data_IF_260537694087
#
_entry.id   IF_260537694087
#
_cell.length_a   1.000
_cell.length_b   1.000
_cell.length_c   1.000
_cell.angle_alpha   90.00
_cell.angle_beta   90.00
_cell.angle_gamma   90.00
#
_symmetry.space_group_name_H-M   'P 1'
#
loop_
_entity.id
_entity.type
_entity.pdbx_description
1 polymer ?
#
# COMPACT_ATOMS: atom_id res chain seq x y z
N UNK A 1 -44.05 4.09 30.34
CA UNK A 1 -43.13 3.36 31.23
C UNK A 1 -41.51 3.89 31.52
N UNK A 2 -40.87 4.65 31.70
CA UNK A 2 -39.37 4.73 31.30
C UNK A 2 -38.60 3.64 32.23
N UNK A 3 -38.09 2.43 31.93
CA UNK A 3 -37.29 1.81 32.16
C UNK A 3 -36.17 2.62 33.29
N UNK A 4 -35.89 3.30 34.05
CA UNK A 4 -34.73 3.57 34.64
C UNK A 4 -33.36 2.81 34.89
N UNK A 5 -32.33 2.03 33.95
CA UNK A 5 -31.35 1.35 34.51
C UNK A 5 -31.06 1.65 35.69
N UNK A 6 -30.77 0.65 36.55
CA UNK A 6 -29.27 1.52 37.80
C UNK A 6 -27.92 0.60 37.91
N UNK A 7 -26.80 1.48 37.43
CA UNK A 7 -25.96 0.84 36.92
C UNK A 7 -24.77 1.51 38.38
N UNK A 8 -24.48 0.06 38.62
CA UNK A 8 -23.42 -0.33 40.23
C UNK A 8 -22.36 0.58 39.50
N UNK A 9 -21.42 1.02 40.52
CA UNK A 9 -19.89 1.74 40.29
C UNK A 9 -19.31 1.19 40.00
N UNK A 10 -18.84 -0.26 40.22
CA UNK A 10 -18.25 -1.19 39.40
C UNK A 10 -18.56 -1.33 37.92
N UNK A 11 -20.01 -1.33 37.65
CA UNK A 11 -20.43 -1.30 36.09
C UNK A 11 -20.30 -0.19 35.27
N UNK A 12 -20.46 1.19 36.43
CA UNK A 12 -20.07 2.18 35.58
C UNK A 12 -18.51 2.66 35.06
N UNK A 13 -17.83 1.92 36.14
CA UNK A 13 -15.83 1.48 35.74
C UNK A 13 -16.06 1.04 34.13
N UNK A 14 -16.36 -0.20 34.17
CA UNK A 14 -16.25 -1.31 32.87
C UNK A 14 -16.68 -0.90 32.20
N UNK A 15 -17.85 0.15 31.75
CA UNK A 15 -18.29 0.35 30.99
C UNK A 15 -16.96 2.15 29.74
N UNK A 16 -16.86 2.68 31.52
CA UNK A 16 -15.88 3.81 31.42
C UNK A 16 -14.76 3.19 30.74
N UNK A 17 -14.00 2.28 31.10
CA UNK A 17 -12.90 1.65 30.46
C UNK A 17 -12.85 1.16 29.13
N UNK A 18 -14.30 0.31 28.43
CA UNK A 18 -14.75 -0.10 27.29
C UNK A 18 -14.74 0.83 26.65
N UNK A 19 -15.41 2.15 26.78
CA UNK A 19 -15.70 3.40 26.09
C UNK A 19 -14.04 4.06 25.71
N UNK A 20 -13.38 3.82 26.79
CA UNK A 20 -12.01 4.66 26.95
C UNK A 20 -10.86 3.98 25.45
N UNK A 21 -11.38 2.21 25.63
CA UNK A 21 -10.39 1.42 24.74
C UNK A 21 -11.18 1.97 23.16
N UNK A 22 -12.12 2.08 23.15
CA UNK A 22 -13.10 1.81 21.62
C UNK A 22 -12.79 3.41 21.39
N UNK A 23 -12.45 4.61 22.35
CA UNK A 23 -11.79 5.90 21.44
C UNK A 23 -10.66 5.41 21.47
N UNK A 24 -9.35 4.84 21.93
CA UNK A 24 -8.24 5.08 21.54
C UNK A 24 -7.82 4.28 20.36
N UNK A 25 -9.02 3.30 20.17
CA UNK A 25 -8.42 2.28 19.46
C UNK A 25 -9.43 2.90 17.86
N UNK A 26 -9.85 3.78 17.84
CA UNK A 26 -10.88 4.48 16.73
C UNK A 26 -11.92 3.86 16.40
N UNK A 27 -12.47 2.82 17.18
CA UNK A 27 -14.26 2.62 16.62
C UNK A 27 -15.30 3.67 17.57
N UNK A 28 -14.96 4.14 18.04
CA UNK A 28 -15.95 5.20 18.65
C UNK A 28 -15.20 6.70 18.27
N UNK A 29 -16.04 7.40 17.35
CA UNK A 29 -15.86 8.67 16.70
C UNK A 29 -16.75 9.56 17.96
N UNK A 30 -16.77 10.54 18.87
CA UNK A 30 -16.95 11.69 18.99
C UNK A 30 -18.15 12.09 18.49
N UNK A 31 -19.00 12.06 18.43
CA UNK A 31 -19.93 12.80 17.56
C UNK A 31 -20.11 14.22 17.62
N UNK A 32 -19.71 15.01 18.55
CA UNK A 32 -19.48 16.09 19.22
C UNK A 32 -18.78 17.14 18.49
N UNK A 33 -17.74 16.65 17.54
CA UNK A 33 -17.02 16.80 16.54
C UNK A 33 -17.54 16.81 15.28
N UNK A 34 -17.92 17.76 14.71
CA UNK A 34 -18.53 17.52 13.20
C UNK A 34 -17.33 17.33 12.42
N UNK A 35 -16.46 15.80 12.58
CA UNK A 35 -16.28 14.89 11.54
C UNK A 35 -16.31 13.82 11.29
N UNK A 36 -17.67 13.13 10.87
CA UNK A 36 -17.46 11.73 10.16
C UNK A 36 -16.38 11.35 9.67
N UNK A 37 -14.97 10.58 10.85
CA UNK A 37 -13.93 10.10 9.85
C UNK A 37 -14.42 8.88 9.81
N UNK A 38 -15.23 8.54 8.50
CA UNK A 38 -15.88 6.92 8.67
C UNK A 38 -13.82 6.68 8.41
N UNK A 39 -13.63 5.10 9.33
CA UNK A 39 -12.06 4.29 9.08
C UNK A 39 -11.87 4.35 7.35
N UNK A 40 -11.40 5.29 7.08
CA UNK A 40 -10.87 4.95 5.72
C UNK A 40 -10.40 3.21 5.93
N UNK A 41 -11.32 2.51 5.76
CA UNK A 41 -10.49 0.67 5.60
C UNK A 41 -9.65 1.43 3.88
N UNK A 42 -8.23 1.22 4.45
CA UNK A 42 -7.11 1.45 3.43
C UNK A 42 -7.52 0.39 2.41
N UNK A 43 -8.46 0.51 1.13
CA UNK A 43 -8.43 -0.27 0.16
C UNK A 43 -7.01 -0.68 -0.91
N UNK A 44 -6.44 -2.51 0.02
CA UNK A 44 -5.42 -2.70 -1.10
C UNK A 44 -5.20 -2.64 -2.49
N UNK A 45 -3.95 -2.38 -3.22
CA UNK A 45 -4.39 -2.12 -4.52
C UNK A 45 -3.77 -3.93 -5.01
N UNK A 46 -5.03 -4.66 -5.45
CA UNK A 46 -4.48 -6.36 -5.69
C UNK A 46 -4.09 -5.98 -6.78
N UNK A 47 -3.09 -6.70 -7.03
CA UNK A 47 -2.04 -7.08 -8.22
C UNK A 47 -2.19 -8.23 -9.08
N UNK A 48 -1.95 -8.77 -10.22
CA UNK A 48 -1.70 -10.21 -10.37
C UNK A 48 -0.48 -10.12 -11.75
N UNK A 49 0.56 -11.02 -11.18
CA UNK A 49 1.92 -11.01 -11.97
C UNK A 49 1.54 -11.52 -13.49
N UNK A 50 2.43 -10.52 -14.33
CA UNK A 50 1.79 -11.28 -15.76
C UNK A 50 3.55 -11.07 -16.51
N UNK A 51 4.16 -11.23 -15.28
CA UNK A 51 5.62 -11.01 -16.21
C UNK A 51 6.17 -12.34 -16.24
N UNK A 52 5.73 -13.68 -15.85
CA UNK A 52 6.42 -15.02 -15.96
C UNK A 52 7.16 -15.39 -14.82
N UNK A 53 7.67 -14.01 -14.56
CA UNK A 53 8.97 -14.74 -12.61
C UNK A 53 8.01 -13.85 -12.11
N UNK A 54 8.92 -14.57 -11.17
CA UNK A 54 8.83 -13.93 -9.21
C UNK A 54 8.81 -12.53 -9.44
N UNK A 55 7.94 -12.03 -8.77
CA UNK A 55 8.41 -10.48 -8.34
C UNK A 55 8.91 -10.16 -7.22
N UNK A 56 9.76 -9.81 -6.62
CA UNK A 56 10.74 -9.47 -5.32
C UNK A 56 9.82 -8.55 -4.70
N UNK A 57 10.03 -8.68 -2.90
CA UNK A 57 9.32 -7.70 -2.64
C UNK A 57 10.31 -6.01 -3.25
N UNK A 58 9.21 -5.10 -2.84
CA UNK A 58 9.82 -3.65 -3.87
C UNK A 58 9.78 -3.24 -4.58
N UNK A 59 9.30 -4.21 -5.92
CA UNK A 59 9.75 -4.42 -7.08
C UNK A 59 8.70 -2.59 -7.42
N UNK A 60 9.88 -2.37 -8.48
CA UNK A 60 8.75 -1.33 -9.79
C UNK A 60 8.21 -1.74 -10.57
N UNK A 61 6.96 -1.89 -11.31
CA UNK A 61 6.14 -2.66 -11.98
C UNK A 61 5.51 -1.31 -12.24
N UNK A 62 4.97 -1.72 -13.53
CA UNK A 62 4.17 -0.97 -14.58
C UNK A 62 2.59 -1.77 -15.04
N UNK A 63 1.67 -1.21 -14.74
CA UNK A 63 0.15 -1.39 -14.84
C UNK A 63 0.41 -1.53 -16.64
N UNK A 64 -0.09 -2.82 -16.96
CA UNK A 64 -0.85 -3.84 -18.42
C UNK A 64 -2.36 -4.13 -18.56
N UNK A 65 -3.15 -3.15 -17.94
CA UNK A 65 -4.40 -3.61 -17.65
C UNK A 65 -5.16 -3.81 -16.38
N UNK A 66 -6.39 -4.55 -16.60
CA UNK A 66 -6.89 -5.27 -15.13
C UNK A 66 -7.82 -6.62 -15.23
N UNK A 67 -8.14 -7.38 -14.76
CA UNK A 67 -8.85 -8.58 -14.54
C UNK A 67 -9.82 -8.86 -13.66
N UNK A 68 -10.96 -9.28 -13.86
CA UNK A 68 -11.89 -9.51 -12.51
C UNK A 68 -12.09 -11.49 -12.39
N UNK A 69 -11.77 -11.85 -11.26
CA UNK A 69 -11.24 -13.10 -10.50
C UNK A 69 -12.11 -13.39 -9.50
N UNK A 70 -13.54 -13.92 -10.04
CA UNK A 70 -14.12 -14.51 -8.94
C UNK A 70 -14.77 -13.22 -8.11
N UNK A 71 -15.29 -12.36 -8.87
CA UNK A 71 -15.80 -10.80 -8.25
C UNK A 71 -14.64 -9.84 -7.77
N UNK A 72 -13.78 -9.90 -7.79
CA UNK A 72 -12.58 -9.65 -6.95
C UNK A 72 -11.78 -9.01 -8.35
N UNK A 73 -11.66 -7.33 -8.76
CA UNK A 73 -10.41 -6.63 -9.43
C UNK A 73 -9.23 -6.50 -9.53
N UNK A 74 -8.42 -7.19 -10.36
CA UNK A 74 -6.76 -7.46 -10.25
C UNK A 74 -6.45 -6.01 -10.88
N UNK A 75 -5.22 -5.24 -11.18
CA UNK A 75 -4.14 -4.44 -11.74
C UNK A 75 -2.95 -5.76 -12.16
N UNK A 76 -2.74 -5.93 -13.87
CA UNK A 76 -2.13 -6.64 -14.76
C UNK A 76 -0.46 -6.42 -14.28
N UNK A 77 0.56 -6.94 -13.28
CA UNK A 77 1.45 -5.69 -13.79
C UNK A 77 2.53 -7.22 -14.25
N UNK A 78 3.63 -5.73 -14.54
CA UNK A 78 4.37 -6.07 -16.46
C UNK A 78 5.73 -5.62 -15.46
N UNK A 79 6.79 -5.96 -15.94
CA UNK A 79 8.11 -5.22 -15.67
C UNK A 79 7.99 -3.80 -16.83
N UNK A 80 8.36 -2.85 -15.91
CA UNK A 80 8.70 -1.51 -16.53
C UNK A 80 9.08 -1.38 -18.25
N UNK A 81 7.79 -0.86 -18.59
CA UNK A 81 8.20 -0.86 -20.68
C UNK A 81 8.84 0.21 -20.60
N UNK A 82 8.53 1.07 -20.07
CA UNK A 82 9.08 2.71 -20.25
C UNK A 82 9.58 3.31 -18.69
N UNK A 83 10.16 4.49 -19.06
CA UNK A 83 10.77 5.26 -17.68
C UNK A 83 9.41 6.74 -17.71
N UNK A 84 8.57 6.64 -18.23
CA UNK A 84 7.44 7.83 -18.26
C UNK A 84 6.20 8.15 -17.84
N UNK A 85 5.82 6.41 -18.14
CA UNK A 85 4.22 6.34 -17.36
C UNK A 85 3.95 5.76 -18.70
N UNK A 86 4.14 6.02 -20.01
CA UNK A 86 3.07 6.27 -21.11
C UNK A 86 3.00 4.86 -21.46
N UNK A 87 3.20 3.74 -21.36
CA UNK A 87 2.82 2.61 -21.22
C UNK A 87 2.21 1.43 -20.04
N UNK A 88 1.66 2.67 -19.08
CA UNK A 88 1.30 2.41 -17.95
C UNK A 88 2.00 3.09 -16.32
N UNK A 89 0.80 3.37 -15.78
CA UNK A 89 1.35 3.55 -14.81
C UNK A 89 2.62 2.66 -13.65
N UNK A 90 3.36 3.22 -12.98
CA UNK A 90 4.16 3.08 -11.63
C UNK A 90 3.45 2.38 -10.49
N UNK A 91 3.38 1.09 -10.22
CA UNK A 91 3.30 0.27 -9.08
C UNK A 91 4.10 -0.06 -8.67
N UNK A 92 4.15 0.07 -6.97
CA UNK A 92 5.52 -0.97 -5.98
C UNK A 92 4.85 -1.86 -5.28
N UNK A 93 5.45 -3.18 -5.55
CA UNK A 93 4.76 -4.57 -5.05
C UNK A 93 5.70 -4.04 -3.36
N UNK A 94 4.21 -4.58 -2.67
CA UNK A 94 4.38 -4.74 -1.44
C UNK A 94 6.22 -5.03 -0.82
N UNK A 95 5.69 -5.79 0.88
CA UNK A 95 7.28 -6.91 1.41
C UNK A 95 7.19 -7.95 0.91
N UNK A 96 5.98 -8.87 0.03
CA UNK A 96 5.35 -10.31 0.28
C UNK A 96 6.32 -10.09 -1.52
N UNK A 97 6.87 -10.94 -1.81
CA UNK A 97 6.83 -11.81 -2.97
C UNK A 97 5.62 -12.04 -4.06
N UNK A 98 5.51 -11.91 -5.05
CA UNK A 98 5.03 -12.71 -5.94
C UNK A 98 4.80 -13.16 -6.92
N UNK A 99 4.61 -14.93 -6.91
CA UNK A 99 5.57 -16.29 -7.69
C UNK A 99 4.82 -15.12 -8.73
N UNK A 100 5.74 -16.60 -9.70
CA UNK A 100 4.68 -16.26 -11.46
C UNK A 100 3.52 -17.41 -11.57
N UNK A 101 3.22 -18.04 -9.72
CA UNK A 101 2.34 -19.62 -10.78
C UNK A 101 0.88 -19.52 -10.52
N UNK A 102 0.34 -20.08 -11.64
CA UNK A 102 -1.25 -19.43 -11.83
C UNK A 102 -2.22 -19.75 -10.65
N UNK A 103 -1.43 -20.53 -9.69
CA UNK A 103 -2.17 -20.41 -8.17
C UNK A 103 -1.43 -19.15 -7.21
N UNK A 104 -0.49 -18.57 -7.20
CA UNK A 104 -0.14 -17.47 -6.02
C UNK A 104 0.56 -15.92 -7.39
N UNK A 105 -0.17 -16.27 -8.28
CA UNK A 105 0.30 -14.52 -8.96
C UNK A 105 -0.58 -13.38 -8.64
N UNK A 106 -0.80 -13.91 -7.13
CA UNK A 106 -2.20 -12.52 -6.88
C UNK A 106 -1.11 -11.82 -5.67
N UNK A 107 -1.01 -10.48 -5.63
CA UNK A 107 -0.28 -9.58 -4.56
C UNK A 107 -1.05 -8.43 -4.33
N UNK A 108 -0.55 -7.98 -3.33
CA UNK A 108 -0.65 -6.09 -3.31
C UNK A 108 0.45 -5.34 -3.11
N UNK A 109 -0.05 -4.43 -3.90
CA UNK A 109 1.07 -2.89 -4.16
C UNK A 109 1.08 -2.04 -2.73
N UNK A 110 2.42 -1.11 -2.71
CA UNK A 110 1.63 -0.42 -2.05
C UNK A 110 0.72 0.76 -2.36
N UNK A 111 0.48 1.49 -1.73
CA UNK A 111 -0.91 1.88 -1.49
C UNK A 111 -0.68 3.06 -0.48
N UNK A 112 0.10 4.24 -1.41
CA UNK A 112 0.53 5.46 -0.23
C UNK A 112 1.32 6.74 -1.31
N UNK A 113 1.60 7.83 -1.17
CA UNK A 113 2.50 8.61 -1.73
C UNK A 113 4.16 8.25 -1.47
N UNK A 114 4.46 7.85 -0.48
CA UNK A 114 5.80 7.16 -0.50
C UNK A 114 5.99 5.70 -0.43
N UNK A 115 6.62 5.24 -1.05
CA UNK A 115 6.65 3.74 -1.31
C UNK A 115 8.18 3.46 -1.19
N UNK A 116 8.58 1.97 -0.53
CA UNK A 116 9.81 1.38 -1.00
C UNK A 116 10.06 1.28 -1.86
N UNK A 117 11.59 0.87 -2.48
CA UNK A 117 11.89 0.61 -3.64
C UNK A 117 12.81 -0.07 -3.89
N UNK A 118 13.14 -1.05 -5.20
CA UNK A 118 13.91 -2.15 -4.89
C UNK A 118 15.12 -1.58 -6.15
N UNK A 119 16.43 -1.05 -5.75
CA UNK A 119 17.20 -0.51 -6.15
C UNK A 119 17.79 -1.03 -6.86
N UNK A 120 18.94 -0.95 -7.67
CA UNK A 120 20.75 -1.01 -8.59
C UNK A 120 21.35 -1.13 -7.52
N UNK A 121 21.36 -0.56 -5.93
CA UNK A 121 22.50 -0.96 -5.19
C UNK A 121 23.56 0.52 -5.04
N UNK A 122 23.20 1.53 -5.93
CA UNK A 122 23.64 2.48 -6.36
C UNK A 122 23.42 3.30 -5.01
N UNK A 123 24.19 4.67 -4.02
CA UNK A 123 23.74 5.48 -3.36
C UNK A 123 22.83 6.47 -3.19
N UNK A 124 21.92 6.74 -2.30
CA UNK A 124 20.61 7.36 -2.31
C UNK A 124 20.96 8.59 -1.56
N UNK A 125 20.44 9.30 -2.10
CA UNK A 125 20.48 10.67 -1.50
C UNK A 125 19.02 11.30 -1.36
N UNK A 126 18.58 12.31 -0.38
CA UNK A 126 17.26 12.65 -0.57
C UNK A 126 17.39 13.77 -1.37
N UNK A 127 16.05 13.52 -2.45
CA UNK A 127 16.44 14.47 -3.26
C UNK A 127 16.21 13.94 -4.93
N UNK A 128 17.41 13.50 -4.66
CA UNK A 128 17.71 12.31 -5.83
C UNK A 128 16.70 12.12 -6.81
N UNK A 129 16.44 12.45 -8.24
CA UNK A 129 15.26 11.58 -9.07
C UNK A 129 15.99 10.29 -9.25
N UNK A 130 14.88 9.37 -9.46
CA UNK A 130 14.80 7.86 -9.21
C UNK A 130 13.61 7.45 -10.53
N UNK A 131 14.06 6.43 -11.72
CA UNK A 131 13.32 5.96 -12.48
C UNK A 131 13.76 4.48 -12.10
N UNK A 132 12.41 4.07 -13.17
CA UNK A 132 12.54 2.59 -13.58
C UNK A 132 13.44 2.29 -14.47
N UNK A 133 13.77 1.02 -14.03
CA UNK A 133 14.96 0.31 -15.13
C UNK A 133 13.99 -0.92 -16.18
N UNK A 134 13.97 -0.26 -17.36
CA UNK A 134 13.49 -0.68 -18.33
C UNK A 134 14.00 -2.56 -18.49
N UNK A 135 12.86 -3.30 -18.39
CA UNK A 135 12.78 -4.98 -18.18
C UNK A 135 13.61 -5.68 -16.96
N UNK A 136 13.70 -4.24 -16.39
CA UNK A 136 14.01 -5.19 -14.53
C UNK A 136 13.15 -4.89 -13.51
N UNK A 137 12.78 -5.41 -12.65
CA UNK A 137 11.97 -4.71 -10.93
C UNK A 137 12.73 -3.52 -10.34
N UNK A 138 14.39 -3.26 -10.62
CA UNK A 138 14.88 -2.45 -10.02
C UNK A 138 14.61 -0.68 -10.55
N UNK A 139 14.60 0.07 -9.63
CA UNK A 139 14.64 0.99 -9.74
C UNK A 139 16.63 2.00 -10.35
N UNK A 140 16.89 3.03 -10.66
CA UNK A 140 17.87 3.36 -11.00
C UNK A 140 18.16 5.03 -10.79
N UNK A 141 18.87 5.66 -10.48
CA UNK A 141 19.40 7.07 -10.52
C UNK A 141 19.17 7.70 -11.63
N UNK A 142 17.85 8.60 -11.81
CA UNK A 142 17.17 9.53 -12.80
C UNK A 142 17.92 11.17 -12.82
N UNK A 143 17.25 11.85 -13.71
CA UNK A 143 17.58 13.27 -14.12
C UNK A 143 16.68 14.08 -13.84
N UNK A 144 16.54 14.92 -13.82
CA UNK A 144 15.40 15.91 -13.70
C UNK A 144 14.38 16.09 -14.49
N UNK A 145 13.03 15.66 -14.07
CA UNK A 145 12.12 15.02 -14.94
C UNK A 145 11.28 14.07 -14.55
N UNK A 146 11.82 12.87 -13.64
CA UNK A 146 11.91 11.57 -13.60
C UNK A 146 10.98 11.35 -12.33
N UNK A 147 9.89 10.24 -12.73
CA UNK A 147 9.13 10.02 -11.94
C UNK A 147 8.66 10.20 -10.44
N UNK A 148 10.38 9.47 -9.67
CA UNK A 148 10.47 9.46 -8.44
C UNK A 148 11.67 10.40 -7.62
N UNK A 149 11.26 10.60 -5.93
CA UNK A 149 12.00 11.38 -5.55
C UNK A 149 12.42 10.44 -4.31
N UNK A 150 13.68 10.33 -4.01
CA UNK A 150 14.04 9.84 -2.97
C UNK A 150 13.97 10.34 -1.68
N UNK A 151 13.84 9.82 -0.84
CA UNK A 151 13.73 10.93 0.55
C UNK A 151 14.82 10.28 1.45
N UNK A 152 15.58 9.48 0.89
CA UNK A 152 16.84 8.79 1.94
C UNK A 152 16.82 6.81 1.71
N UNK A 153 18.27 6.99 2.13
CA UNK A 153 18.25 5.49 2.07
C UNK A 153 17.00 4.52 3.31
N UNK A 154 17.07 3.40 2.85
CA UNK A 154 16.36 2.55 3.74
C UNK A 154 16.91 1.35 4.07
N UNK A 155 17.18 1.06 5.30
CA UNK A 155 18.38 0.14 6.14
C UNK A 155 17.32 -1.29 6.14
N UNK A 156 17.14 -1.86 4.91
CA UNK A 156 15.89 -3.44 5.49
C UNK A 156 17.43 -4.65 5.19
N UNK A 157 17.40 -5.18 6.28
CA UNK A 157 18.13 -6.45 6.39
C UNK A 157 17.34 -7.44 5.84
#
# INVERSE_FOLDING_TARGET
MTKVGYYSPATAKIIHDVVRYLLQSGFIVDASRGHTTIPFVDAPIYVQNETGQTIPPYACLQTDGTEDVGGQNYIKVVKPRDTTGENGWFLFNGHAEIAASSQQKYGIAYDGPCVRMLTDGTTITNGDRWKPVVGSFAVTKGEEGDPFIAIGEDDIA
#
